data_IF_894899829240
#
_entry.id   IF_894899829240
#
_cell.length_a   1.000
_cell.length_b   1.000
_cell.length_c   1.000
_cell.angle_alpha   90.00
_cell.angle_beta   90.00
_cell.angle_gamma   90.00
#
_symmetry.space_group_name_H-M   'P 1'
#
loop_
_entity.id
_entity.type
_entity.pdbx_description
1 polymer ?
#
# COMPACT_ATOMS: atom_id res chain seq x y z
N UNK A 1 26.79 10.29 7.10
CA UNK A 1 26.33 9.49 5.73
C UNK A 1 25.40 10.27 4.64
N UNK A 2 25.59 10.55 3.87
CA UNK A 2 24.32 10.72 2.98
C UNK A 2 23.23 9.62 2.49
N UNK A 3 22.44 9.68 2.84
CA UNK A 3 21.19 8.29 2.70
C UNK A 3 21.25 8.95 1.26
N UNK A 4 21.54 7.56 -0.26
CA UNK A 4 21.61 7.89 -1.12
C UNK A 4 19.73 7.83 -1.42
N UNK A 5 19.09 8.40 -2.09
CA UNK A 5 17.81 8.35 -2.39
C UNK A 5 17.83 6.82 -3.42
N UNK A 6 16.79 5.97 -3.33
CA UNK A 6 16.47 4.95 -4.08
C UNK A 6 15.38 4.36 -4.22
N UNK A 7 14.70 3.70 -5.47
CA UNK A 7 13.68 2.88 -5.48
C UNK A 7 13.80 1.71 -5.97
N UNK A 8 13.81 0.75 -5.51
CA UNK A 8 14.11 -0.66 -5.64
C UNK A 8 12.99 -1.77 -6.01
N UNK A 9 12.60 -2.38 -6.50
CA UNK A 9 11.57 -3.19 -6.99
C UNK A 9 12.58 -5.20 -6.66
N UNK A 10 11.69 -5.52 -5.54
CA UNK A 10 11.53 -6.82 -5.18
C UNK A 10 10.74 -7.89 -6.37
N UNK A 11 10.93 -9.17 -6.96
CA UNK A 11 10.51 -9.74 -7.33
C UNK A 11 10.49 -11.23 -6.13
N UNK A 12 9.35 -11.69 -5.94
CA UNK A 12 9.04 -12.74 -4.88
C UNK A 12 8.20 -13.75 -5.49
N UNK A 13 8.56 -14.99 -5.34
CA UNK A 13 8.01 -15.97 -5.66
C UNK A 13 6.83 -16.48 -4.96
N UNK A 14 5.12 -16.39 -6.10
CA UNK A 14 4.19 -15.98 -4.91
C UNK A 14 3.92 -17.27 -4.48
N UNK A 15 4.04 -17.29 -2.81
CA UNK A 15 3.20 -17.83 -1.69
C UNK A 15 4.47 -18.43 -1.02
N UNK A 16 5.86 -17.39 -1.67
CA UNK A 16 6.55 -17.11 -0.25
C UNK A 16 6.07 -16.91 0.96
N UNK A 17 6.56 -17.58 2.06
CA UNK A 17 5.79 -17.62 3.08
C UNK A 17 4.06 -18.04 3.35
N UNK A 18 3.71 -18.70 2.33
CA UNK A 18 2.64 -18.92 2.47
C UNK A 18 1.68 -20.03 1.98
N UNK A 19 1.74 -21.37 2.22
CA UNK A 19 1.55 -22.97 1.57
C UNK A 19 0.11 -22.40 0.83
N UNK A 20 -0.95 -21.96 1.40
CA UNK A 20 -1.85 -21.92 1.19
C UNK A 20 -2.46 -20.87 -0.50
N UNK A 21 -1.42 -20.17 -0.29
CA UNK A 21 -0.89 -19.05 -1.24
C UNK A 21 0.03 -19.65 -2.74
N UNK A 22 0.78 -20.31 -2.47
CA UNK A 22 1.13 -21.01 -3.47
C UNK A 22 0.29 -22.16 -4.20
N UNK A 23 0.31 -22.74 -3.41
CA UNK A 23 -0.92 -23.82 -4.14
C UNK A 23 -2.04 -22.99 -4.98
N UNK A 24 -2.50 -22.31 -4.67
CA UNK A 24 -3.85 -21.13 -5.21
C UNK A 24 -3.31 -20.66 -6.63
N UNK A 25 -1.84 -20.20 -6.43
CA UNK A 25 -1.05 -19.16 -7.36
C UNK A 25 -1.07 -20.67 -8.55
N UNK A 26 -0.53 -21.74 -8.29
CA UNK A 26 0.06 -23.12 -8.82
C UNK A 26 -1.00 -23.38 -9.78
N UNK A 27 -2.64 -23.76 -9.09
CA UNK A 27 -3.58 -24.06 -9.98
C UNK A 27 -3.82 -23.07 -11.20
N UNK A 28 -4.36 -21.59 -10.18
CA UNK A 28 -4.46 -20.76 -11.44
C UNK A 28 -3.77 -20.68 -12.83
N UNK A 29 -2.12 -20.93 -12.43
CA UNK A 29 -1.10 -20.93 -13.61
C UNK A 29 -1.07 -21.67 -14.25
N UNK A 30 -1.95 -22.98 -13.79
CA UNK A 30 -1.91 -24.39 -14.49
C UNK A 30 -3.26 -24.05 -15.48
N UNK A 31 -4.12 -24.00 -14.73
CA UNK A 31 -5.24 -23.33 -15.85
C UNK A 31 -5.57 -22.63 -16.66
N UNK A 32 -4.78 -21.45 -16.53
CA UNK A 32 -4.26 -20.30 -17.37
C UNK A 32 -3.45 -20.96 -18.33
N UNK A 33 -2.30 -21.42 -18.37
CA UNK A 33 -1.77 -22.47 -19.22
C UNK A 33 -1.56 -23.16 -20.15
N UNK A 34 -2.80 -24.09 -19.67
CA UNK A 34 -3.78 -24.70 -20.38
C UNK A 34 -5.03 -24.18 -21.43
N UNK A 35 -5.41 -23.36 -20.76
CA UNK A 35 -6.05 -22.00 -21.71
C UNK A 35 -5.29 -21.65 -23.13
N UNK A 36 -4.24 -20.94 -22.84
CA UNK A 36 -3.49 -20.35 -23.39
C UNK A 36 -2.10 -21.31 -24.56
N UNK A 37 -2.12 -22.66 -24.28
CA UNK A 37 -1.65 -23.39 -25.02
C UNK A 37 -0.38 -23.78 -24.90
N UNK A 38 -0.02 -23.12 -23.19
CA UNK A 38 1.77 -23.00 -23.21
C UNK A 38 2.31 -23.58 -22.14
N UNK A 39 3.62 -23.85 -21.47
CA UNK A 39 3.40 -24.57 -20.30
C UNK A 39 3.37 -23.43 -19.13
N UNK A 40 3.23 -24.14 -18.13
CA UNK A 40 3.16 -23.10 -16.84
C UNK A 40 4.49 -21.98 -16.60
N UNK A 41 4.36 -21.43 -15.81
CA UNK A 41 5.70 -20.13 -15.83
C UNK A 41 5.40 -19.79 -14.03
N UNK A 42 6.38 -19.48 -13.73
CA UNK A 42 6.71 -19.07 -12.36
C UNK A 42 5.99 -17.71 -11.93
N UNK A 43 5.17 -17.65 -11.19
CA UNK A 43 4.44 -16.45 -10.74
C UNK A 43 5.21 -15.58 -9.86
N UNK A 44 5.36 -14.52 -9.90
CA UNK A 44 6.04 -13.47 -8.79
C UNK A 44 4.81 -12.41 -8.74
N UNK A 45 4.86 -11.89 -6.99
CA UNK A 45 4.72 -10.79 -6.59
C UNK A 45 5.49 -10.05 -6.39
N UNK A 46 4.91 -8.58 -6.29
CA UNK A 46 6.38 -7.48 -6.27
C UNK A 46 6.11 -6.65 -5.23
N UNK A 47 6.96 -6.03 -4.30
CA UNK A 47 7.27 -4.95 -3.68
C UNK A 47 7.97 -3.76 -3.73
N UNK A 48 8.19 -3.13 -3.01
CA UNK A 48 9.36 -1.85 -3.51
C UNK A 48 10.04 -1.42 -2.01
N UNK A 49 11.15 -1.05 -2.23
CA UNK A 49 12.05 -0.25 -0.67
C UNK A 49 12.01 0.78 -1.64
N UNK A 50 12.27 2.07 -0.39
CA UNK A 50 12.04 2.96 -0.94
C UNK A 50 13.09 4.06 -0.26
N UNK A 51 14.05 4.57 -0.57
CA UNK A 51 14.97 5.08 0.20
C UNK A 51 15.36 6.78 -0.50
N UNK A 52 14.84 7.25 1.17
CA UNK A 52 14.83 9.37 0.74
C UNK A 52 15.70 9.41 2.52
N UNK A 53 16.35 10.69 1.81
CA UNK A 53 17.18 11.16 3.24
C UNK A 53 16.29 10.94 4.77
N UNK A 54 15.04 11.00 4.73
CA UNK A 54 14.46 10.66 6.22
C UNK A 54 13.72 9.31 6.72
N UNK A 55 14.29 8.42 5.81
CA UNK A 55 14.50 7.04 6.09
C UNK A 55 14.33 6.48 4.92
N UNK A 56 14.49 4.88 5.47
CA UNK A 56 13.91 3.74 4.35
C UNK A 56 12.69 3.23 4.29
N UNK A 57 11.56 3.15 3.15
CA UNK A 57 10.41 2.71 3.39
C UNK A 57 9.97 1.65 2.91
N UNK A 58 9.05 0.24 2.94
CA UNK A 58 8.68 -0.81 2.52
C UNK A 58 7.53 -0.43 2.32
N UNK A 59 7.30 -0.14 0.93
CA UNK A 59 5.99 -0.40 0.10
C UNK A 59 5.38 -1.93 -0.66
N UNK A 60 4.15 -2.36 0.32
CA UNK A 60 3.93 -3.58 -0.23
C UNK A 60 2.28 -3.61 0.12
N UNK A 61 1.85 -4.43 -0.59
CA UNK A 61 -0.02 -5.12 -0.39
C UNK A 61 0.25 -6.56 0.34
N UNK A 62 -0.17 -6.41 1.13
CA UNK A 62 -0.49 -7.89 1.62
C UNK A 62 -2.41 -7.94 2.95
N UNK A 63 -1.93 -9.26 3.24
CA UNK A 63 -3.34 -9.50 4.03
C UNK A 63 -3.41 -8.71 5.56
N UNK A 64 -4.66 -8.08 5.72
CA UNK A 64 -4.46 -7.79 6.97
C UNK A 64 -4.02 -8.82 8.32
N UNK A 65 -2.93 -8.30 8.95
CA UNK A 65 -2.15 -8.97 9.89
C UNK A 65 -3.59 -8.84 11.13
N UNK A 66 -3.80 -10.25 12.03
CA UNK A 66 -5.02 -10.28 13.04
C UNK A 66 -3.67 -9.03 14.13
N UNK A 67 -4.56 -8.47 14.96
CA UNK A 67 -4.26 -6.97 15.57
C UNK A 67 -3.34 -7.42 16.42
N UNK A 68 -1.89 -7.60 16.23
CA UNK A 68 -0.73 -7.65 17.17
C UNK A 68 -0.70 -6.03 17.88
N UNK A 69 -1.15 -5.87 19.08
CA UNK A 69 -0.82 -4.71 19.98
C UNK A 69 0.27 -3.98 19.47
N UNK A 70 -0.25 -2.97 18.62
CA UNK A 70 0.89 -2.00 17.66
C UNK A 70 0.16 -0.92 16.90
N UNK A 71 1.17 0.43 16.94
CA UNK A 71 0.79 1.30 16.06
C UNK A 71 0.13 0.73 14.72
N UNK A 72 -0.71 1.22 13.87
CA UNK A 72 -0.84 0.82 12.87
C UNK A 72 0.69 0.81 11.76
N UNK A 73 0.82 -0.40 11.04
CA UNK A 73 1.89 -0.34 10.22
C UNK A 73 2.15 0.12 9.14
N UNK A 74 1.85 1.73 8.97
CA UNK A 74 1.75 2.42 7.45
C UNK A 74 0.62 1.89 6.74
N UNK A 75 -0.35 1.63 7.23
CA UNK A 75 -1.48 1.31 6.46
C UNK A 75 -2.51 2.30 5.79
N UNK A 76 -2.19 2.76 4.19
CA UNK A 76 -2.38 3.60 3.75
C UNK A 76 -3.57 3.71 2.70
N UNK A 77 -3.89 2.18 2.39
CA UNK A 77 -5.14 1.84 1.85
C UNK A 77 -5.57 0.99 2.32
N UNK A 78 -6.67 0.54 1.93
CA UNK A 78 -7.68 -0.70 2.52
C UNK A 78 -8.35 -0.94 1.12
N UNK A 79 -9.11 -2.41 0.38
CA UNK A 79 -9.61 -2.62 -0.11
C UNK A 79 -10.87 -3.81 -0.21
N UNK A 80 -11.45 -4.38 -1.06
CA UNK A 80 -12.23 -5.37 -0.72
C UNK A 80 -11.79 -6.29 -1.31
N UNK A 81 -11.24 -7.87 -0.92
CA UNK A 81 -11.21 -8.84 -1.66
C UNK A 81 -12.11 -9.77 -2.12
N UNK A 82 -12.73 -9.96 -3.19
CA UNK A 82 -13.08 -11.45 -4.00
C UNK A 82 -14.80 -10.18 -4.37
N UNK A 83 -14.85 -9.99 -3.56
CA UNK A 83 -16.23 -8.47 -3.84
C UNK A 83 -16.69 -7.66 -3.32
N UNK A 84 -17.32 -6.46 -3.21
CA UNK A 84 -17.02 -5.44 -2.59
C UNK A 84 -17.75 -5.06 -0.96
N UNK A 85 -19.43 -6.23 -1.31
CA UNK A 85 -19.56 -6.45 -0.24
C UNK A 85 -18.82 -7.38 0.91
N UNK A 86 -18.18 -8.14 0.49
CA UNK A 86 -17.01 -9.51 1.34
C UNK A 86 -16.30 -8.31 2.05
N UNK A 87 -15.62 -6.73 1.84
CA UNK A 87 -15.35 -5.55 2.60
C UNK A 87 -15.54 -5.36 3.52
N UNK A 88 -16.71 -5.55 4.23
CA UNK A 88 -17.31 -5.06 5.52
C UNK A 88 -16.72 -5.93 6.77
N UNK A 89 -16.08 -6.81 6.29
CA UNK A 89 -15.37 -7.94 6.95
C UNK A 89 -14.07 -7.60 6.82
N UNK A 90 -13.61 -7.17 7.77
CA UNK A 90 -11.72 -7.26 8.12
C UNK A 90 -10.71 -8.34 7.03
N UNK A 91 -11.33 -9.51 7.23
CA UNK A 91 -10.82 -10.77 7.07
C UNK A 91 -10.75 -10.42 5.43
N UNK A 92 -11.53 -10.03 4.84
CA UNK A 92 -11.93 -10.17 3.17
C UNK A 92 -11.56 -8.53 2.99
N UNK A 93 -10.37 -8.02 3.74
CA UNK A 93 -9.81 -6.45 3.03
C UNK A 93 -8.31 -7.23 2.40
N UNK A 94 -7.59 -6.08 1.49
CA UNK A 94 -6.36 -6.10 1.48
C UNK A 94 -6.07 -4.95 2.22
N UNK A 95 -4.54 -4.63 3.10
CA UNK A 95 -3.61 -3.71 2.90
C UNK A 95 -2.79 -3.02 2.42
N UNK A 96 -2.88 -2.08 1.57
CA UNK A 96 -1.50 -1.40 1.16
C UNK A 96 -0.81 -0.68 2.07
N UNK A 97 0.03 -0.78 2.35
CA UNK A 97 1.75 -0.19 3.60
C UNK A 97 2.52 0.33 3.09
N UNK A 98 3.18 1.44 3.53
CA UNK A 98 4.16 2.00 3.48
C UNK A 98 4.64 2.61 4.74
N UNK A 99 5.64 1.77 5.45
CA UNK A 99 5.74 1.60 6.67
C UNK A 99 7.37 1.78 6.80
N UNK A 100 8.09 2.97 7.80
CA UNK A 100 9.45 3.24 7.86
C UNK A 100 10.17 1.76 8.52
N UNK A 101 11.56 1.97 7.94
CA UNK A 101 12.51 0.38 8.90
C UNK A 101 11.73 -0.93 8.61
N UNK A 102 10.52 -1.10 7.29
CA UNK A 102 9.95 -2.70 7.30
C UNK A 102 10.60 -3.20 6.66
N UNK A 103 10.18 -4.85 6.98
CA UNK A 103 11.19 -5.75 6.26
C UNK A 103 9.90 -6.36 5.10
N UNK A 104 10.42 -6.73 4.27
CA UNK A 104 9.59 -7.46 3.03
C UNK A 104 9.73 -8.59 3.62
N UNK A 105 8.79 -9.86 4.25
CA UNK A 105 8.63 -11.42 3.80
C UNK A 105 8.96 -11.83 2.77
N UNK A 106 10.15 -12.62 3.40
CA UNK A 106 10.52 -13.81 2.67
C UNK A 106 11.47 -12.54 1.19
N UNK A 107 12.04 -11.77 1.52
CA UNK A 107 12.71 -10.73 1.14
C UNK A 107 14.38 -11.77 0.20
N UNK A 108 14.45 -13.47 1.42
CA UNK A 108 15.82 -14.00 1.18
C UNK A 108 15.33 -14.83 -0.30
N UNK A 109 13.82 -15.00 -0.81
CA UNK A 109 13.48 -15.80 -1.37
C UNK A 109 13.62 -15.05 -2.76
N UNK A 110 13.41 -13.57 -2.81
CA UNK A 110 13.71 -12.28 -3.61
C UNK A 110 14.44 -12.98 -4.87
N UNK A 111 14.15 -13.33 -6.17
CA UNK A 111 14.78 -13.49 -7.32
C UNK A 111 14.98 -12.25 -8.45
N UNK A 112 16.37 -11.88 -8.68
CA UNK A 112 16.74 -10.84 -9.35
C UNK A 112 16.82 -9.76 -8.78
N UNK A 113 16.70 -9.72 -7.59
CA UNK A 113 16.18 -8.67 -6.69
C UNK A 113 16.98 -8.29 -5.63
N UNK A 114 17.66 -7.21 -5.25
CA UNK A 114 16.69 -5.69 -5.47
C UNK A 114 17.27 -5.11 -6.89
N UNK A 115 16.15 -4.64 -7.96
CA UNK A 115 16.05 -4.45 -9.01
C UNK A 115 16.09 -2.84 -8.86
N UNK A 116 17.17 -1.73 -8.49
CA UNK A 116 17.18 -0.90 -9.05
C UNK A 116 17.12 -0.34 -10.24
N UNK A 117 15.63 0.75 -9.58
CA UNK A 117 14.68 1.45 -10.85
C UNK A 117 14.80 3.23 -10.70
N UNK A 118 15.41 3.54 -9.94
CA UNK A 118 15.78 5.40 -10.18
C UNK A 118 16.82 5.30 -8.40
N UNK A 119 17.60 6.07 -8.56
CA UNK A 119 18.50 7.05 -7.34
C UNK A 119 18.24 8.80 -7.59
N UNK A 120 16.74 8.68 -7.99
CA UNK A 120 16.48 10.02 -8.01
C UNK A 120 15.78 10.35 -6.54
N UNK A 121 15.86 11.30 -5.66
CA UNK A 121 15.40 11.64 -4.95
C UNK A 121 14.01 12.15 -5.21
N UNK A 122 13.75 12.98 -6.41
CA UNK A 122 12.20 13.70 -6.50
C UNK A 122 11.18 12.04 -6.97
N UNK A 123 11.69 11.16 -7.47
CA UNK A 123 10.93 10.22 -8.25
C UNK A 123 10.63 9.85 -6.76
N UNK A 124 11.50 9.15 -6.17
CA UNK A 124 11.53 8.44 -4.76
C UNK A 124 10.46 9.12 -4.04
N UNK A 125 10.36 10.36 -3.48
CA UNK A 125 9.47 11.10 -2.92
C UNK A 125 8.22 10.67 -3.61
N UNK A 126 7.90 11.28 -4.64
CA UNK A 126 6.75 10.95 -5.76
C UNK A 126 5.76 9.79 -4.92
N UNK A 127 6.69 8.42 -5.54
CA UNK A 127 6.37 7.51 -5.46
C UNK A 127 5.66 7.58 -3.81
N UNK A 128 6.11 7.82 -2.75
CA UNK A 128 5.86 7.78 -1.64
C UNK A 128 4.60 8.53 -1.34
N UNK A 129 4.33 9.42 -1.53
CA UNK A 129 3.34 10.74 -2.26
C UNK A 129 2.46 9.69 -2.60
N UNK A 130 2.45 9.16 -3.62
CA UNK A 130 1.71 8.65 -4.98
C UNK A 130 0.69 7.30 -3.86
N UNK A 131 1.47 6.92 -2.37
CA UNK A 131 1.01 5.44 -1.85
C UNK A 131 -0.54 5.55 -1.50
N UNK A 132 -0.64 7.13 -1.07
CA UNK A 132 -2.36 7.42 -0.36
C UNK A 132 -3.23 7.50 -1.34
N UNK A 133 -3.00 7.84 -2.79
CA UNK A 133 -3.74 7.85 -3.89
C UNK A 133 -4.01 6.70 -5.00
N UNK A 134 -3.61 5.62 -4.15
CA UNK A 134 -3.66 4.90 -4.95
C UNK A 134 -5.45 3.89 -5.17
N UNK A 135 -5.90 3.64 -6.41
CA UNK A 135 -7.29 3.08 -6.23
C UNK A 135 -7.48 1.82 -5.72
N UNK A 136 -8.68 1.26 -4.88
CA UNK A 136 -8.93 0.28 -3.99
C UNK A 136 -9.98 -0.33 -4.57
N UNK A 137 -9.50 -0.68 -5.70
CA UNK A 137 -11.09 -1.56 -6.30
C UNK A 137 -10.56 -3.26 -5.80
N UNK A 138 -11.79 -4.20 -6.41
CA UNK A 138 -11.84 -5.34 -5.80
C UNK A 138 -10.82 -6.47 -5.99
N UNK A 139 -9.81 -6.63 -4.76
CA UNK A 139 -9.27 -7.75 -5.35
C UNK A 139 -9.20 -9.20 -6.12
N UNK A 140 -8.64 -9.63 -6.50
CA UNK A 140 -8.64 -10.67 -7.54
C UNK A 140 -9.98 -10.59 -8.60
N UNK A 141 -9.85 -9.13 -9.08
CA UNK A 141 -11.20 -9.04 -9.66
C UNK A 141 -10.62 -7.85 -10.50
N UNK A 142 -11.19 -8.67 -11.95
CA UNK A 142 -10.85 -7.19 -13.36
C UNK A 142 -11.95 -6.37 -13.13
N UNK A 143 -12.72 -5.38 -12.14
CA UNK A 143 -13.37 -4.49 -11.84
C UNK A 143 -13.37 -3.69 -12.59
N UNK A 144 -12.28 -2.98 -12.74
CA UNK A 144 -11.79 -1.49 -13.57
C UNK A 144 -11.22 -2.08 -15.28
N UNK A 145 -11.94 -3.31 -15.76
CA UNK A 145 -11.56 -3.15 -17.28
C UNK A 145 -10.99 -3.41 -18.16
N UNK A 146 -9.92 -3.95 -17.03
CA UNK A 146 -8.21 -3.67 -17.70
C UNK A 146 -7.71 -5.17 -18.60
N UNK A 147 -8.32 -6.47 -18.32
CA UNK A 147 -8.40 -7.35 -18.89
C UNK A 147 -7.42 -8.29 -18.38
N UNK A 148 -6.78 -7.89 -16.56
CA UNK A 148 -6.44 -8.38 -15.85
C UNK A 148 -6.76 -7.96 -14.28
N UNK A 149 -7.22 -9.16 -13.59
CA UNK A 149 -7.43 -8.57 -12.38
C UNK A 149 -6.47 -7.80 -11.27
N UNK A 150 -6.66 -7.36 -10.41
CA UNK A 150 -6.56 -6.19 -9.44
C UNK A 150 -5.62 -6.94 -8.48
N UNK A 151 -4.37 -6.63 -8.18
CA UNK A 151 -3.61 -7.34 -6.98
C UNK A 151 -2.57 -6.85 -6.89
N UNK A 152 -1.51 -7.16 -6.25
CA UNK A 152 -0.12 -6.41 -5.39
C UNK A 152 0.84 -5.66 -6.83
N UNK A 153 0.79 -6.64 -7.87
CA UNK A 153 1.50 -6.40 -8.67
C UNK A 153 0.50 -5.13 -9.71
N UNK A 154 -0.25 -5.06 -9.35
CA UNK A 154 -1.22 -4.10 -10.09
C UNK A 154 -1.12 -2.47 -9.38
N UNK A 155 -0.77 -2.33 -7.91
CA UNK A 155 -0.68 -1.65 -6.58
C UNK A 155 1.43 -1.12 -6.65
N UNK A 156 1.81 -1.97 -7.25
CA UNK A 156 3.55 -1.74 -7.71
C UNK A 156 3.39 -1.19 -9.42
N UNK A 157 3.25 -1.51 -10.20
CA UNK A 157 2.87 -1.54 -11.39
C UNK A 157 2.30 0.56 -11.81
N UNK A 158 1.06 0.36 -10.75
CA UNK A 158 0.60 2.09 -11.05
C UNK A 158 1.49 2.68 -10.60
N UNK A 159 2.02 2.72 -9.05
CA UNK A 159 2.58 3.54 -8.55
C UNK A 159 4.25 3.93 -9.47
N UNK A 160 4.87 3.46 -9.93
CA UNK A 160 6.16 2.98 -10.64
C UNK A 160 5.60 3.97 -12.39
N UNK A 161 4.01 3.74 -12.45
CA UNK A 161 3.76 4.39 -14.35
C UNK A 161 3.48 5.85 -13.66
N UNK A 162 3.11 6.05 -12.43
CA UNK A 162 2.82 7.67 -11.90
C UNK A 162 3.72 8.43 -11.20
N UNK A 163 4.73 7.40 -10.83
CA UNK A 163 5.51 8.44 -10.49
C UNK A 163 6.92 8.49 -11.50
N UNK A 164 6.70 8.63 -12.72
CA UNK A 164 7.31 8.73 -14.04
C UNK A 164 8.61 7.67 -14.39
N UNK A 165 8.16 6.80 -13.89
CA UNK A 165 8.80 5.41 -14.22
C UNK A 165 8.77 4.76 -15.68
N UNK A 166 9.83 3.91 -16.27
CA UNK A 166 9.54 3.60 -17.57
C UNK A 166 9.01 2.11 -17.34
N UNK A 167 7.67 1.64 -17.18
CA UNK A 167 7.51 0.63 -15.69
C UNK A 167 7.30 -0.57 -16.93
N UNK A 168 6.76 0.01 -18.12
CA UNK A 168 6.51 -1.23 -19.30
C UNK A 168 7.48 -1.47 -20.03
N UNK A 169 9.00 -1.01 -19.42
CA UNK A 169 10.26 -2.07 -19.69
C UNK A 169 10.45 -3.04 -18.63
N UNK A 170 9.69 -2.62 -17.47
CA UNK A 170 9.99 -3.51 -16.11
C UNK A 170 9.19 -4.76 -16.29
N UNK A 171 9.89 -6.25 -16.73
CA UNK A 171 10.05 -7.58 -16.55
C UNK A 171 9.98 -8.55 -15.55
N UNK A 172 8.89 -9.30 -15.03
CA UNK A 172 9.44 -9.94 -14.09
C UNK A 172 10.29 -10.99 -14.49
N UNK A 173 11.24 -11.76 -13.76
CA UNK A 173 12.70 -12.71 -14.03
C UNK A 173 11.61 -13.56 -15.71
N UNK A 174 13.12 -14.13 -15.94
CA UNK A 174 12.79 -14.61 -17.17
C UNK A 174 12.21 -15.89 -16.97
N UNK A 175 11.00 -16.23 -17.76
CA UNK A 175 10.57 -17.53 -17.27
C UNK A 175 9.17 -16.93 -16.71
N UNK A 176 9.32 -16.61 -15.95
CA UNK A 176 8.64 -15.32 -14.73
C UNK A 176 7.17 -15.11 -15.57
N UNK A 177 5.74 -14.61 -14.83
CA UNK A 177 4.87 -13.96 -14.73
C UNK A 177 4.41 -13.04 -13.57
N UNK A 178 3.89 -12.13 -13.64
CA UNK A 178 3.74 -11.07 -12.92
C UNK A 178 1.91 -10.90 -12.91
N UNK A 179 0.63 -11.49 -12.85
CA UNK A 179 -0.46 -11.57 -13.13
C UNK A 179 -0.65 -9.55 -12.24
N UNK A 180 -1.44 -8.99 -12.84
CA UNK A 180 -2.02 -7.80 -12.82
C UNK A 180 -1.37 -6.76 -12.88
N UNK A 181 0.10 -6.76 -13.51
CA UNK A 181 1.09 -5.77 -13.32
C UNK A 181 0.13 -5.22 -14.94
N UNK A 182 -0.36 -5.42 -16.10
CA UNK A 182 -0.93 -4.91 -17.20
C UNK A 182 -2.11 -4.18 -16.42
N UNK A 183 -2.51 -4.50 -15.75
CA UNK A 183 -4.03 -3.77 -15.14
C UNK A 183 -3.45 -2.86 -14.16
N UNK A 184 -2.41 -2.46 -13.08
CA UNK A 184 -1.49 -1.15 -12.65
C UNK A 184 -1.37 -0.19 -13.78
N UNK A 185 -0.59 -0.62 -14.70
CA UNK A 185 -0.33 0.15 -15.85
C UNK A 185 -1.67 0.54 -16.53
N UNK A 186 -2.26 0.29 -17.11
CA UNK A 186 -3.43 0.33 -17.24
C UNK A 186 -4.24 1.38 -16.80
N UNK A 187 -4.45 1.01 -15.38
CA UNK A 187 -4.96 2.37 -14.75
C UNK A 187 -4.59 3.42 -14.76
N UNK A 188 -2.95 3.77 -14.68
CA UNK A 188 -2.12 4.60 -14.56
C UNK A 188 -2.67 5.67 -15.59
N UNK A 189 -2.25 5.04 -17.08
CA UNK A 189 -3.19 5.81 -17.86
C UNK A 189 -3.97 6.49 -18.37
N UNK A 190 -5.21 5.48 -17.75
CA UNK A 190 -6.24 6.16 -17.44
C UNK A 190 -6.82 7.41 -17.07
N UNK A 191 -5.88 7.76 -15.93
CA UNK A 191 -5.88 8.44 -14.83
C UNK A 191 -4.37 8.92 -14.52
N UNK A 192 -3.91 9.95 -14.55
CA UNK A 192 -2.93 10.83 -13.96
C UNK A 192 -3.28 10.96 -12.80
N UNK A 193 -2.27 10.41 -11.96
CA UNK A 193 -3.05 11.41 -10.76
C UNK A 193 -2.77 12.76 -10.41
N UNK A 194 -3.98 13.92 -10.78
CA UNK A 194 -2.87 15.15 -9.83
C UNK A 194 -2.97 15.19 -8.57
N UNK A 195 -1.62 15.25 -8.62
CA UNK A 195 -0.99 15.83 -7.20
C UNK A 195 -1.72 17.34 -7.06
N UNK A 196 -3.01 17.25 -7.02
CA UNK A 196 -3.20 18.52 -6.31
C UNK A 196 -4.55 18.63 -5.37
N UNK A 197 -4.14 18.48 -4.01
CA UNK A 197 -5.18 18.91 -2.87
C UNK A 197 -6.21 17.74 -2.25
N UNK A 198 -5.72 17.53 -1.14
CA UNK A 198 -6.25 15.96 -0.52
C UNK A 198 -7.40 16.54 -0.04
N UNK A 199 -8.81 15.81 -0.96
CA UNK A 199 -10.02 15.80 -0.25
C UNK A 199 -9.84 14.88 0.93
N UNK A 200 -9.13 15.40 1.53
CA UNK A 200 -9.87 15.10 3.61
C UNK A 200 -11.10 14.72 3.35
N UNK A 201 -11.33 13.03 3.65
CA UNK A 201 -12.37 12.86 3.90
C UNK A 201 -11.90 13.08 5.80
N UNK A 202 -13.01 14.22 5.82
CA UNK A 202 -13.24 14.49 7.38
C UNK A 202 -13.74 13.57 8.14
N UNK A 203 -12.73 12.49 8.42
CA UNK A 203 -13.05 11.73 10.09
C UNK A 203 -13.74 13.08 11.29
N UNK A 204 -14.95 12.72 11.17
CA UNK A 204 -15.81 13.07 12.23
C UNK A 204 -15.15 12.52 13.67
N UNK A 205 -14.59 13.31 14.18
CA UNK A 205 -14.22 13.23 15.46
C UNK A 205 -15.44 13.71 16.30
N UNK A 206 -16.14 12.56 16.68
CA UNK A 206 -17.45 12.61 17.71
C UNK A 206 -16.93 13.75 18.58
N UNK A 207 -17.62 14.80 19.23
CA UNK A 207 -16.94 15.90 20.10
C UNK A 207 -17.35 15.25 21.06
N UNK A 208 -16.55 14.93 22.06
CA UNK A 208 -16.34 14.83 23.53
C UNK A 208 -16.33 15.80 24.24
N UNK A 209 -17.19 16.42 24.91
CA UNK A 209 -17.61 17.06 25.54
C UNK A 209 -16.96 17.62 26.78
N UNK A 210 -16.06 18.75 26.59
CA UNK A 210 -15.16 19.23 27.72
C UNK A 210 -15.73 19.12 28.99
N UNK A 211 -15.84 18.63 30.11
CA UNK A 211 -15.96 18.74 31.40
C UNK A 211 -16.15 20.43 31.76
N UNK A 212 -17.51 20.92 32.44
CA UNK A 212 -17.87 22.00 32.90
C UNK A 212 -16.23 22.02 34.10
N UNK A 213 -15.79 23.24 34.35
CA UNK A 213 -15.08 23.81 35.14
C UNK A 213 -16.68 23.64 36.44
N UNK A 214 -15.67 23.55 37.72
CA UNK A 214 -16.42 24.29 38.74
C UNK A 214 -16.33 25.46 39.18
N UNK A 215 -17.73 26.07 39.62
CA UNK A 215 -18.12 27.30 39.79
C UNK A 215 -17.11 27.81 40.90
N UNK A 216 -16.53 28.82 41.39
CA UNK A 216 -15.50 28.95 42.78
C UNK A 216 -17.02 30.00 43.45
N UNK A 217 -16.94 29.66 44.66
CA UNK A 217 -17.87 31.00 45.05
C UNK A 217 -17.40 32.20 45.42
N UNK A 218 -18.22 33.23 45.27
CA UNK A 218 -18.19 34.45 45.38
C UNK A 218 -17.13 34.94 46.83
N UNK A 219 -15.98 35.82 46.91
CA UNK A 219 -15.48 36.29 48.03
C UNK A 219 -16.59 37.56 48.40
N UNK A 220 -17.07 37.66 49.62
CA UNK A 220 -17.89 38.15 50.27
C UNK A 220 -16.72 39.77 51.03
N UNK A 221 -16.96 40.84 50.68
CA UNK A 221 -16.27 41.84 50.69
C UNK A 221 -16.33 42.80 51.91
N UNK A 222 -15.26 42.85 52.78
CA UNK A 222 -14.42 43.09 54.11
C UNK A 222 -14.96 44.37 54.38
N UNK A 223 -15.67 44.75 55.80
CA UNK A 223 -15.96 45.78 56.32
C UNK A 223 -15.20 46.73 56.74
N UNK A 224 -15.45 48.23 56.25
CA UNK A 224 -14.68 49.20 56.76
C UNK A 224 -15.32 49.94 58.09
N UNK A 225 -13.23 49.87 58.66
CA UNK A 225 -13.67 50.61 60.02
C UNK A 225 -13.43 51.39 60.14
N UNK A 226 -13.86 52.78 60.20
CA UNK A 226 -13.76 53.97 60.69
C UNK A 226 -13.25 54.27 62.19
N UNK A 227 -11.88 54.92 62.26
CA UNK A 227 -11.38 55.12 62.91
C UNK A 227 -11.80 56.58 63.79
N UNK A 228 -11.94 57.02 64.97
CA UNK A 228 -12.11 58.57 65.65
C UNK A 228 -10.56 58.68 65.94
#
# INVERSE_FOLDING_TARGET
MRTTAAVELYWLPLGAGGWFVRLNGRIWEAIHARLEHRRPLDLYHSALVVHVPEGRFVVENCWPIPKADGPSRGVLVEGPVGSRWMGSWRVFRYEVRCWPDGSIADADEAVASPQLLSDDPVVARRLLELVRWLPSPVWGRDELQTGEMWNSNSVIAWLLAQSGLASDTIHPPAGGRAPGWQAGLAVAHRSPATIGSPKLKATQTKGHDAPTAPHEPGSSPAPTTRAS
#
